data_IF_285144679055
#
_entry.id   IF_285144679055
#
_cell.length_a   1.000
_cell.length_b   1.000
_cell.length_c   1.000
_cell.angle_alpha   90.00
_cell.angle_beta   90.00
_cell.angle_gamma   90.00
#
_symmetry.space_group_name_H-M   'P 1'
#
loop_
_entity.id
_entity.type
_entity.pdbx_description
1 polymer ?
#
# COMPACT_ATOMS: atom_id res chain seq x y z
N UNK A 1 -18.40 10.62 -6.44
CA UNK A 1 -17.83 9.48 -5.66
C UNK A 1 -17.31 8.40 -6.47
N UNK A 2 -16.91 8.03 -7.00
CA UNK A 2 -16.87 6.64 -7.99
C UNK A 2 -17.06 5.53 -7.76
N UNK A 3 -18.31 4.96 -7.30
CA UNK A 3 -18.27 3.64 -7.10
C UNK A 3 -17.16 2.77 -7.04
N UNK A 4 -17.54 2.54 -5.48
CA UNK A 4 -16.71 0.78 -5.35
C UNK A 4 -17.35 -0.40 -5.84
N UNK A 5 -16.83 -1.06 -7.08
CA UNK A 5 -17.18 -1.81 -7.96
C UNK A 5 -18.14 -2.77 -7.29
N UNK A 6 -19.43 -3.35 -8.17
CA UNK A 6 -20.51 -3.92 -7.97
C UNK A 6 -20.41 -5.23 -7.52
N UNK A 7 -19.30 -5.97 -7.19
CA UNK A 7 -18.68 -7.23 -6.51
C UNK A 7 -18.32 -6.89 -5.06
N UNK A 8 -18.33 -5.87 -4.07
CA UNK A 8 -17.71 -5.74 -2.73
C UNK A 8 -16.35 -5.98 -2.44
N UNK A 9 -15.35 -6.09 -3.46
CA UNK A 9 -13.91 -6.45 -3.46
C UNK A 9 -12.88 -5.71 -4.50
N UNK A 10 -11.80 -4.61 -3.62
CA UNK A 10 -11.23 -3.80 -4.23
C UNK A 10 -9.92 -4.58 -5.01
N UNK A 11 -9.60 -4.32 -5.69
CA UNK A 11 -8.09 -4.70 -6.52
C UNK A 11 -7.20 -3.67 -6.32
N UNK A 12 -6.54 -4.00 -5.27
CA UNK A 12 -4.90 -2.80 -5.32
C UNK A 12 -4.03 -3.85 -6.17
N UNK A 13 -3.16 -2.64 -7.15
CA UNK A 13 -1.82 -3.07 -7.84
C UNK A 13 -0.99 -2.19 -7.59
N UNK A 14 0.47 -2.56 -7.33
CA UNK A 14 1.47 -1.16 -7.05
C UNK A 14 2.33 -1.72 -8.19
N UNK A 15 2.97 -0.70 -9.08
CA UNK A 15 3.47 -0.87 -10.07
C UNK A 15 4.73 -0.19 -10.23
N UNK A 16 6.04 -0.35 -10.39
CA UNK A 16 7.39 0.33 -10.18
C UNK A 16 7.97 0.50 -11.17
N UNK A 17 9.07 1.13 -12.14
CA UNK A 17 9.53 1.16 -12.69
C UNK A 17 11.13 0.42 -12.24
N UNK A 18 11.60 -0.86 -12.93
CA UNK A 18 12.46 -1.00 -12.71
C UNK A 18 13.82 -0.27 -13.46
N UNK A 19 14.04 0.34 -12.94
CA UNK A 19 15.76 1.18 -13.74
C UNK A 19 16.50 -0.23 -14.04
N UNK A 20 17.18 -0.29 -14.81
CA UNK A 20 17.79 -1.03 -15.23
C UNK A 20 19.42 -0.87 -15.05
N UNK A 21 19.94 -1.55 -14.44
CA UNK A 21 21.56 -2.32 -13.91
C UNK A 21 22.58 -1.18 -14.56
N UNK A 22 22.59 -1.12 -16.11
CA UNK A 22 23.40 -0.28 -16.51
C UNK A 22 23.38 1.37 -16.56
N UNK A 23 21.92 2.19 -16.30
CA UNK A 23 21.86 3.49 -15.95
C UNK A 23 22.03 3.72 -14.77
N UNK A 24 21.94 2.77 -13.52
CA UNK A 24 22.52 3.45 -11.77
C UNK A 24 23.61 3.02 -11.74
N UNK A 25 24.30 3.85 -10.41
CA UNK A 25 25.14 3.40 -9.67
C UNK A 25 24.70 2.02 -9.34
N UNK A 26 26.41 1.60 -8.86
CA UNK A 26 26.38 -0.02 -8.28
C UNK A 26 25.61 -0.18 -7.08
N UNK A 27 25.22 0.90 -6.70
CA UNK A 27 24.64 0.74 -4.94
C UNK A 27 22.73 0.73 -5.24
N UNK A 28 22.54 1.26 -6.20
CA UNK A 28 20.97 1.43 -6.67
C UNK A 28 20.51 0.32 -7.98
N UNK A 29 21.88 -0.24 -8.28
CA UNK A 29 21.70 -1.42 -9.39
C UNK A 29 21.27 -2.62 -9.26
N UNK A 30 21.16 -3.45 -7.79
CA UNK A 30 20.67 -4.73 -7.31
C UNK A 30 19.30 -3.63 -6.10
N UNK A 31 18.79 -2.83 -5.96
CA UNK A 31 17.46 -2.58 -5.14
C UNK A 31 16.50 -3.62 -5.35
N UNK A 32 16.43 -4.18 -4.43
CA UNK A 32 15.02 -5.74 -4.52
C UNK A 32 13.54 -4.73 -4.26
N UNK A 33 12.79 -5.63 -5.27
CA UNK A 33 11.49 -5.35 -5.64
C UNK A 33 10.78 -4.50 -4.27
N UNK A 34 10.69 -5.10 -3.03
CA UNK A 34 10.60 -4.69 -1.78
C UNK A 34 11.41 -3.70 -1.35
N UNK A 35 12.21 -3.28 -2.00
CA UNK A 35 13.13 -2.00 -0.84
C UNK A 35 12.85 -0.88 -2.48
N UNK A 36 11.54 -0.51 -3.02
CA UNK A 36 11.82 -0.05 -4.02
C UNK A 36 10.67 1.33 -2.96
N UNK A 37 11.51 2.65 -3.24
CA UNK A 37 10.59 3.44 -2.45
C UNK A 37 9.75 4.23 -3.39
N UNK A 38 8.95 4.39 -4.31
CA UNK A 38 8.04 5.06 -4.48
C UNK A 38 7.03 3.83 -5.88
N UNK A 39 5.66 3.57 -5.67
CA UNK A 39 4.88 3.18 -6.35
C UNK A 39 3.81 3.74 -7.01
N UNK A 40 3.67 3.20 -7.98
CA UNK A 40 2.27 3.78 -8.40
C UNK A 40 1.20 2.98 -8.29
N UNK A 41 -0.17 3.27 -7.83
CA UNK A 41 -1.16 2.47 -7.06
C UNK A 41 -2.23 2.56 -8.07
N UNK A 42 -3.13 1.07 -8.24
CA UNK A 42 -4.08 1.42 -9.65
C UNK A 42 -5.24 0.94 -8.45
N UNK A 43 -6.29 0.79 -8.38
CA UNK A 43 -7.72 0.10 -7.88
C UNK A 43 -8.33 0.18 -9.14
N UNK A 44 -9.02 -1.43 -8.85
CA UNK A 44 -9.44 -2.17 -10.09
C UNK A 44 -8.83 -1.67 -11.48
N UNK A 45 -7.78 -1.38 -11.76
CA UNK A 45 -7.03 -1.24 -12.89
C UNK A 45 -7.18 0.38 -13.02
N UNK A 46 -7.77 1.22 -12.45
CA UNK A 46 -7.28 2.85 -12.06
C UNK A 46 -6.32 3.38 -11.72
N UNK A 47 -5.27 4.30 -12.28
CA UNK A 47 -4.39 4.95 -11.48
C UNK A 47 -5.35 5.89 -10.22
N UNK A 48 -4.65 5.96 -9.24
CA UNK A 48 -5.23 6.45 -8.16
C UNK A 48 -4.50 7.42 -7.61
N UNK A 49 -3.36 7.82 -7.33
CA UNK A 49 -1.84 8.09 -6.47
C UNK A 49 -0.77 6.99 -6.85
N UNK A 50 0.30 7.49 -6.04
CA UNK A 50 1.30 6.63 -5.54
C UNK A 50 1.36 6.69 -3.80
N UNK A 51 2.09 5.37 -3.54
CA UNK A 51 2.74 5.05 -2.42
C UNK A 51 4.70 4.76 -2.59
N UNK A 52 4.15 5.13 -1.00
CA UNK A 52 5.70 5.25 -0.17
C UNK A 52 5.78 4.18 0.61
N UNK A 53 6.72 3.44 0.61
CA UNK A 53 7.22 2.51 1.30
C UNK A 53 8.00 2.92 2.40
N UNK A 54 7.26 2.53 3.84
CA UNK A 54 7.65 3.31 5.35
C UNK A 54 7.96 1.77 5.93
N UNK A 55 9.08 1.58 7.10
CA UNK A 55 8.57 0.76 8.35
C UNK A 55 7.51 0.73 8.38
N UNK A 56 6.92 -0.67 8.97
CA UNK A 56 5.79 -0.77 9.44
C UNK A 56 6.09 0.02 11.21
N UNK A 57 4.84 -0.07 11.65
CA UNK A 57 4.76 0.71 12.93
C UNK A 57 3.67 -0.71 14.04
N UNK A 58 3.68 -0.46 15.40
CA UNK A 58 3.22 -1.12 16.47
C UNK A 58 1.84 -1.25 15.98
N UNK A 59 1.16 -0.39 15.33
CA UNK A 59 -0.47 -0.49 14.73
C UNK A 59 -0.52 -1.48 13.61
N UNK A 60 0.69 -1.18 12.80
CA UNK A 60 0.14 -2.07 11.56
C UNK A 60 0.83 -3.68 11.77
N UNK A 61 1.83 -3.89 13.04
CA UNK A 61 2.39 -5.24 13.51
C UNK A 61 1.17 -5.68 13.48
N UNK A 62 0.27 -5.23 14.46
CA UNK A 62 -1.01 -5.64 15.18
C UNK A 62 -2.36 -5.91 14.36
N UNK A 63 -2.10 -4.93 13.70
CA UNK A 63 -3.23 -5.40 12.28
C UNK A 63 -2.85 -6.56 11.47
N UNK A 64 -1.34 -6.82 11.51
CA UNK A 64 -0.92 -7.82 10.43
C UNK A 64 -1.12 -9.21 11.43
N UNK A 65 -0.55 -9.14 12.38
CA UNK A 65 -0.74 -10.49 13.36
C UNK A 65 -1.82 -10.53 13.59
N UNK A 66 -2.97 -10.07 13.45
CA UNK A 66 -4.55 -10.15 13.82
C UNK A 66 -5.17 -11.12 12.47
N UNK A 67 -4.65 -10.24 10.66
CA UNK A 67 -5.00 -10.78 9.63
C UNK A 67 -4.33 -12.05 9.61
N UNK A 68 -3.54 -12.42 10.21
CA UNK A 68 -2.80 -14.05 10.03
C UNK A 68 -3.26 -14.87 10.37
N UNK A 69 -4.19 -14.32 11.41
CA UNK A 69 -5.44 -15.53 11.89
C UNK A 69 -6.96 -15.89 11.24
N UNK A 70 -6.91 -15.28 10.06
CA UNK A 70 -8.43 -14.97 9.38
C UNK A 70 -7.85 -15.44 8.34
N UNK A 71 -9.36 -16.65 7.95
CA UNK A 71 -8.54 -17.42 7.17
C UNK A 71 -9.95 -16.44 5.85
N UNK A 72 -9.32 -16.72 4.77
CA UNK A 72 -10.18 -16.01 3.24
C UNK A 72 -11.44 -16.04 3.70
N UNK A 73 -12.28 -14.25 3.75
CA UNK A 73 -13.42 -14.58 3.74
C UNK A 73 -13.44 -12.65 4.53
N UNK A 74 -14.68 -12.06 4.32
CA UNK A 74 -14.74 -10.85 4.81
C UNK A 74 -15.41 -11.15 6.02
N UNK A 75 -13.89 -11.28 7.09
CA UNK A 75 -13.99 -11.04 8.59
C UNK A 75 -13.68 -9.70 8.71
N UNK A 76 -14.19 -8.61 10.36
CA UNK A 76 -13.96 -7.66 10.87
C UNK A 76 -13.18 -7.11 11.46
N UNK A 77 -11.74 -5.92 11.35
CA UNK A 77 -11.08 -6.18 12.16
C UNK A 77 -11.55 -5.24 13.63
N UNK A 78 -11.29 -5.93 14.63
CA UNK A 78 -11.98 -4.95 16.19
C UNK A 78 -11.59 -3.53 15.36
N UNK A 79 -11.98 -2.48 16.19
CA UNK A 79 -11.82 -1.28 16.14
C UNK A 79 -10.74 -0.71 16.76
N UNK A 80 -10.28 -1.61 18.17
CA UNK A 80 -9.23 -1.31 18.92
C UNK A 80 -7.20 -1.07 18.02
N UNK A 81 -7.57 -2.05 17.10
CA UNK A 81 -6.51 -2.83 16.30
C UNK A 81 -6.41 -1.64 15.24
N UNK A 82 -6.69 -0.66 15.07
CA UNK A 82 -6.88 0.36 13.96
C UNK A 82 -6.53 1.88 15.01
N UNK A 83 -5.62 2.40 14.66
CA UNK A 83 -5.51 3.97 15.39
C UNK A 83 -6.20 4.85 14.13
N UNK A 84 -7.24 5.53 13.99
CA UNK A 84 -7.32 6.63 13.11
C UNK A 84 -6.28 7.16 12.58
N UNK A 85 -5.74 7.66 11.22
CA UNK A 85 -4.66 8.13 10.56
C UNK A 85 -4.97 9.77 10.59
N UNK A 86 -4.25 10.35 11.42
CA UNK A 86 -3.45 11.46 12.01
C UNK A 86 -4.20 12.14 10.35
N UNK A 87 -4.66 13.40 10.35
CA UNK A 87 -5.77 14.03 9.10
C UNK A 87 -4.53 14.29 8.21
N UNK A 88 -4.36 14.04 7.03
CA UNK A 88 -4.21 14.99 5.91
C UNK A 88 -5.08 15.89 5.58
N UNK A 89 -5.47 16.74 6.47
CA UNK A 89 -6.14 17.72 6.01
C UNK A 89 -5.11 19.32 5.14
N UNK A 90 -6.19 19.70 4.16
CA UNK A 90 -5.78 20.41 3.07
C UNK A 90 -4.24 21.27 2.87
N UNK A 91 -3.38 20.64 2.67
CA UNK A 91 -2.65 21.67 1.80
C UNK A 91 -3.25 21.90 0.77
N UNK A 92 -3.98 22.84 0.53
CA UNK A 92 -4.62 24.12 -0.63
C UNK A 92 -4.96 24.97 -0.79
N UNK A 93 -4.19 25.99 -0.69
CA UNK A 93 -3.95 27.66 -1.03
C UNK A 93 -5.34 28.08 -0.48
#
# INVERSE_FOLDING_TARGET
MQEISTGGHVRIALECEKKSMKSLPPEQANVNLLEETMWTTYLNGRRVGYAVRREPTESDLAVMQLLSTLSVGADVLPGDAVDEPAGAEGAAR
#
